data_IF_567167493985
#
_entry.id   IF_567167493985
#
_cell.length_a   1.000
_cell.length_b   1.000
_cell.length_c   1.000
_cell.angle_alpha   90.00
_cell.angle_beta   90.00
_cell.angle_gamma   90.00
#
_symmetry.space_group_name_H-M   'P 1'
#
loop_
_entity.id
_entity.type
_entity.pdbx_description
1 polymer ?
#
# COMPACT_ATOMS: atom_id res chain seq x y z
N UNK A 1 -16.26 24.62 27.41
CA UNK A 1 -15.33 24.38 26.62
C UNK A 1 -15.20 23.42 26.44
N UNK A 2 -15.49 22.28 25.74
CA UNK A 2 -14.62 20.91 25.08
C UNK A 2 -13.32 21.07 24.46
N UNK A 3 -12.26 21.04 24.33
CA UNK A 3 -11.53 21.34 23.21
C UNK A 3 -11.89 20.48 21.89
N UNK A 4 -11.33 21.64 20.65
CA UNK A 4 -11.58 20.82 19.27
C UNK A 4 -10.24 19.98 19.16
N UNK A 5 -10.23 18.88 19.02
CA UNK A 5 -9.13 18.25 18.64
C UNK A 5 -9.51 17.82 16.94
N UNK A 6 -8.99 18.28 15.98
CA UNK A 6 -8.67 18.40 14.92
C UNK A 6 -8.10 17.41 14.62
N UNK A 7 -8.41 16.59 14.22
CA UNK A 7 -7.98 15.38 13.78
C UNK A 7 -6.40 16.36 12.35
N UNK A 8 -5.76 16.49 12.60
CA UNK A 8 -4.04 16.50 11.89
C UNK A 8 -3.75 15.57 11.49
N UNK A 9 -4.10 14.88 10.81
CA UNK A 9 -3.18 13.50 10.25
C UNK A 9 -3.86 13.09 9.16
N UNK A 10 -3.86 13.33 8.26
CA UNK A 10 -4.30 12.38 6.62
C UNK A 10 -4.71 11.43 7.34
N UNK A 11 -6.12 10.90 7.32
CA UNK A 11 -6.39 9.54 7.48
C UNK A 11 -5.82 8.47 6.66
N UNK A 12 -5.23 7.26 7.10
CA UNK A 12 -4.91 6.55 6.25
C UNK A 12 -5.74 5.81 5.25
N UNK A 13 -5.94 6.26 4.10
CA UNK A 13 -6.74 5.39 2.96
C UNK A 13 -6.73 3.63 2.71
N UNK A 14 -5.93 3.01 3.22
CA UNK A 14 -5.39 1.41 3.77
C UNK A 14 -6.16 1.16 4.84
N UNK A 15 -7.08 0.17 4.77
CA UNK A 15 -7.33 -0.22 5.75
C UNK A 15 -6.47 -1.57 6.20
N UNK A 16 -6.86 -2.02 7.53
CA UNK A 16 -5.47 -2.74 8.19
C UNK A 16 -4.19 -2.80 7.64
N UNK A 17 -3.84 -1.63 7.38
CA UNK A 17 -2.60 -1.43 6.78
C UNK A 17 -1.27 -1.83 7.33
N UNK A 18 -1.35 -1.79 8.66
CA UNK A 18 -0.43 -2.32 10.33
C UNK A 18 -0.94 -3.93 9.82
N UNK A 19 -1.48 -4.61 9.47
CA UNK A 19 -1.55 -6.43 9.52
C UNK A 19 -2.32 -6.65 11.02
N UNK A 20 -2.51 -5.01 11.95
CA UNK A 20 -2.87 -6.02 13.12
C UNK A 20 -4.39 -6.61 13.40
N UNK A 21 -5.41 -6.50 12.04
CA UNK A 21 -6.49 -7.40 12.35
C UNK A 21 -6.31 -8.55 11.56
N UNK A 22 -4.91 -9.01 11.15
CA UNK A 22 -5.07 -10.25 10.13
C UNK A 22 -5.34 -9.83 9.11
N UNK A 23 -5.99 -10.87 8.20
CA UNK A 23 -6.10 -10.71 7.07
C UNK A 23 -7.33 -9.90 6.19
N UNK A 24 -8.52 -9.14 7.53
CA UNK A 24 -8.96 -8.52 7.27
C UNK A 24 -8.86 -7.19 6.44
N UNK A 25 -9.66 -6.78 5.28
CA UNK A 25 -9.20 -6.14 4.45
C UNK A 25 -8.60 -6.34 2.97
N UNK A 26 -8.08 -7.43 3.13
CA UNK A 26 -6.98 -8.17 2.11
C UNK A 26 -7.24 -9.17 1.55
N UNK A 27 -7.46 -9.21 -0.03
CA UNK A 27 -7.57 -10.40 -0.71
C UNK A 27 -5.93 -10.83 -0.53
N UNK A 28 -5.90 -12.01 -0.67
CA UNK A 28 -4.68 -12.98 -0.55
C UNK A 28 -4.71 -14.09 -1.73
N UNK A 29 -3.79 -14.03 -2.72
CA UNK A 29 -3.42 -14.99 -3.59
C UNK A 29 -2.13 -15.61 -2.89
N UNK A 30 -2.23 -16.96 -2.49
CA UNK A 30 -1.00 -17.85 -2.26
C UNK A 30 -0.07 -18.10 -2.92
N UNK A 31 1.13 -17.71 -2.44
CA UNK A 31 2.07 -18.13 -0.60
C UNK A 31 2.08 -16.71 -0.03
N UNK A 32 1.26 -16.45 0.74
CA UNK A 32 1.32 -15.38 1.96
C UNK A 32 0.40 -16.11 2.95
N UNK A 33 0.83 -15.21 3.84
CA UNK A 33 0.64 -15.45 5.74
C UNK A 33 0.33 -13.84 5.60
N UNK A 34 -0.41 -13.87 6.95
CA UNK A 34 -0.11 -12.51 7.64
C UNK A 34 -0.18 -12.81 8.96
N UNK A 35 0.55 -12.17 10.31
CA UNK A 35 0.71 -12.23 11.59
C UNK A 35 1.67 -11.25 12.05
N UNK A 36 1.23 -11.29 12.59
CA UNK A 36 2.36 -10.44 14.35
C UNK A 36 2.95 -9.02 13.58
N UNK A 37 1.80 -8.06 13.16
CA UNK A 37 1.95 -6.94 12.20
C UNK A 37 2.33 -6.81 10.76
N UNK A 38 2.47 -7.65 10.27
CA UNK A 38 3.21 -8.23 8.68
C UNK A 38 2.48 -8.96 7.97
N UNK A 39 2.82 -8.52 6.85
CA UNK A 39 1.96 -9.29 5.23
C UNK A 39 3.53 -9.98 4.87
N UNK A 40 3.70 -11.33 4.82
CA UNK A 40 4.20 -12.18 4.55
C UNK A 40 4.43 -13.01 3.07
N UNK A 41 4.66 -12.50 1.69
CA UNK A 41 4.58 -13.09 0.57
C UNK A 41 5.68 -13.40 0.11
N UNK A 42 5.54 -14.60 -0.62
CA UNK A 42 6.70 -15.24 -1.89
C UNK A 42 6.53 -15.85 -2.69
N UNK A 43 7.46 -16.81 -3.71
CA UNK A 43 6.81 -17.44 -4.47
C UNK A 43 6.00 -16.77 -5.39
N UNK A 44 5.39 -15.62 -5.94
CA UNK A 44 4.68 -14.87 -6.68
C UNK A 44 3.27 -14.91 -6.01
N UNK A 45 3.28 -14.69 -4.31
CA UNK A 45 1.81 -14.61 -3.77
C UNK A 45 1.69 -12.93 -3.82
N UNK A 46 0.79 -12.77 -3.34
CA UNK A 46 0.37 -11.48 -3.17
C UNK A 46 -1.09 -11.30 -2.66
N UNK A 47 -0.72 -10.03 -1.78
CA UNK A 47 -2.27 -9.11 -0.90
C UNK A 47 -2.70 -7.64 -1.68
N UNK A 48 -3.71 -7.84 -1.67
CA UNK A 48 -4.56 -6.57 -2.47
C UNK A 48 -5.35 -5.94 -1.53
N UNK A 49 -5.57 -4.87 -1.68
CA UNK A 49 -6.72 -4.26 -1.81
C UNK A 49 -7.21 -2.96 -2.94
N UNK A 50 -8.00 -3.46 -3.48
CA UNK A 50 -9.05 -2.90 -4.45
C UNK A 50 -9.88 -1.97 -4.34
N UNK A 51 -10.53 -1.07 -5.44
CA UNK A 51 -11.32 -0.29 -5.23
C UNK A 51 -11.54 1.25 -4.59
N UNK A 52 -10.12 1.36 -4.40
CA UNK A 52 -9.81 2.00 -3.10
C UNK A 52 -10.12 3.83 -3.80
N UNK A 53 -11.10 4.47 -3.36
CA UNK A 53 -12.09 5.69 -3.76
C UNK A 53 -10.94 6.81 -3.40
N UNK A 54 -10.47 7.60 -4.62
CA UNK A 54 -9.26 8.64 -4.58
C UNK A 54 -10.02 9.73 -5.36
N UNK A 55 -10.37 10.97 -4.98
CA UNK A 55 -10.87 12.40 -5.16
C UNK A 55 -9.73 12.61 -5.82
N UNK A 56 -9.71 13.43 -6.31
CA UNK A 56 -8.80 14.90 -7.07
C UNK A 56 -8.12 15.38 -6.14
N UNK A 57 -6.48 15.04 -5.95
CA UNK A 57 -5.55 15.28 -5.08
C UNK A 57 -3.97 14.83 -5.55
N UNK A 58 -2.77 15.50 -4.60
CA UNK A 58 -1.60 14.55 -4.24
C UNK A 58 -1.83 13.13 -3.12
N UNK A 59 -1.32 11.97 -3.52
CA UNK A 59 -1.13 11.18 -2.58
C UNK A 59 0.25 10.58 -2.15
N UNK A 60 0.20 10.29 -1.34
CA UNK A 60 1.63 9.35 -0.78
C UNK A 60 1.28 7.89 -0.56
N UNK A 61 2.13 6.89 -1.02
CA UNK A 61 1.68 5.87 -0.66
C UNK A 61 3.54 5.50 0.62
N UNK A 62 3.20 4.74 1.13
CA UNK A 62 4.60 4.23 1.90
C UNK A 62 3.93 2.83 2.49
N UNK A 63 5.21 2.32 3.12
CA UNK A 63 5.53 1.05 2.91
C UNK A 63 6.55 0.66 4.19
N UNK A 64 7.03 -0.29 5.02
CA UNK A 64 8.20 -0.81 4.96
C UNK A 64 8.41 -2.45 4.77
N UNK A 65 9.37 -2.95 3.86
CA UNK A 65 9.60 -4.04 3.63
C UNK A 65 11.21 -4.62 4.27
N UNK A 66 10.99 -6.00 4.77
CA UNK A 66 12.16 -6.48 5.50
C UNK A 66 12.53 -8.11 4.30
N UNK A 67 13.28 -7.60 3.02
CA UNK A 67 13.91 -8.63 2.32
C UNK A 67 15.02 -8.96 2.62
N UNK A 68 15.68 -10.22 3.13
CA UNK A 68 16.78 -10.78 4.21
C UNK A 68 17.60 -11.23 2.25
N UNK A 69 17.41 -11.46 1.28
CA UNK A 69 17.77 -11.87 -0.15
C UNK A 69 17.67 -11.15 -1.05
N UNK A 70 18.60 -11.53 -2.14
CA UNK A 70 18.26 -10.59 -3.76
C UNK A 70 16.36 -11.03 -3.91
N UNK A 71 16.11 -9.87 -4.61
CA UNK A 71 14.32 -10.33 -5.23
C UNK A 71 13.75 -9.22 -5.68
N UNK A 72 12.97 -9.86 -6.72
CA UNK A 72 12.38 -9.09 -7.58
C UNK A 72 10.77 -8.80 -7.39
N UNK A 73 10.72 -8.68 -5.93
CA UNK A 73 9.51 -8.25 -4.97
C UNK A 73 9.29 -6.93 -5.21
N UNK A 74 7.82 -6.59 -5.42
CA UNK A 74 7.66 -5.28 -5.52
C UNK A 74 6.37 -4.78 -4.98
N UNK A 75 5.47 -3.74 -4.92
CA UNK A 75 4.35 -3.00 -4.47
C UNK A 75 4.09 -2.02 -5.84
N UNK A 76 2.56 -3.03 -5.99
CA UNK A 76 2.34 -1.89 -7.56
C UNK A 76 1.18 -1.64 -7.24
N UNK A 77 0.72 -0.07 -7.95
CA UNK A 77 -0.28 0.50 -7.57
C UNK A 77 -0.63 0.86 -8.77
N UNK A 78 -2.17 1.19 -8.96
CA UNK A 78 -2.82 1.04 -10.23
C UNK A 78 -3.80 2.00 -9.79
N UNK A 79 -4.07 3.13 -10.46
CA UNK A 79 -5.13 4.05 -10.55
C UNK A 79 -5.88 4.02 -11.95
N UNK A 80 -7.27 2.93 -11.85
CA UNK A 80 -8.29 2.85 -12.92
C UNK A 80 -8.48 3.19 -14.42
N UNK A 81 -8.91 4.70 -13.63
CA UNK A 81 -9.46 5.72 -14.59
C UNK A 81 -8.35 6.58 -15.16
N UNK A 82 -7.76 6.90 -14.44
CA UNK A 82 -6.29 7.82 -14.91
C UNK A 82 -5.34 6.84 -15.40
N UNK A 83 -5.37 5.65 -15.90
CA UNK A 83 -4.80 4.46 -15.75
C UNK A 83 -3.05 4.86 -15.74
N UNK A 84 -2.91 5.26 -14.40
CA UNK A 84 -1.14 5.62 -13.86
C UNK A 84 -0.98 4.14 -13.06
N UNK A 85 0.10 3.42 -13.45
CA UNK A 85 0.67 2.22 -13.16
C UNK A 85 2.02 2.51 -12.62
N UNK A 86 2.07 2.19 -11.18
CA UNK A 86 3.47 2.24 -10.42
C UNK A 86 3.68 0.87 -10.15
N UNK A 87 5.37 1.24 -9.85
CA UNK A 87 5.67 -0.61 -9.36
C UNK A 87 6.90 0.12 -8.63
N UNK A 88 7.06 -0.13 -7.22
CA UNK A 88 8.17 -0.10 -6.66
C UNK A 88 9.08 -1.49 -5.82
N UNK A 89 9.68 -1.46 -6.48
CA UNK A 89 10.96 -2.54 -6.28
C UNK A 89 11.30 -2.45 -4.87
N UNK A 90 10.89 -3.72 -4.20
CA UNK A 90 12.08 -3.68 -2.66
C UNK A 90 13.49 -4.25 -2.86
N UNK A 91 14.22 -3.57 -2.14
CA UNK A 91 15.68 -4.32 -1.94
C UNK A 91 15.88 -5.03 -0.81
N UNK A 92 17.06 -5.74 -0.79
CA UNK A 92 17.31 -6.63 0.45
C UNK A 92 17.88 -5.74 1.53
N UNK A 93 17.50 -6.07 2.58
CA UNK A 93 18.23 -4.96 4.23
C UNK A 93 18.08 -5.98 4.83
N UNK A 94 19.23 -6.16 5.79
CA UNK A 94 19.17 -6.77 6.96
C UNK A 94 18.29 -6.29 7.88
N UNK A 95 17.46 -5.15 7.82
CA UNK A 95 16.04 -4.60 8.73
C UNK A 95 15.34 -4.27 7.69
N UNK A 96 13.81 -3.67 8.93
CA UNK A 96 13.19 -3.18 7.42
C UNK A 96 13.31 -1.40 7.20
N UNK A 97 13.22 -1.70 5.72
CA UNK A 97 13.70 -0.34 4.77
C UNK A 97 12.60 0.12 4.34
N UNK A 98 12.04 1.36 4.76
CA UNK A 98 10.61 2.27 4.26
C UNK A 98 10.99 2.82 2.92
N UNK A 99 9.97 2.83 2.52
CA UNK A 99 9.35 2.93 0.70
C UNK A 99 8.22 3.82 0.76
N UNK A 100 8.78 5.05 -0.57
CA UNK A 100 7.35 6.28 -0.34
C UNK A 100 7.32 6.17 -1.95
N UNK A 101 6.14 6.65 -2.38
CA UNK A 101 6.20 7.46 -3.50
C UNK A 101 5.25 8.48 -3.43
N UNK A 102 5.28 9.90 -4.25
CA UNK A 102 4.00 10.25 -4.55
C UNK A 102 3.77 10.52 -5.88
N UNK A 103 1.85 10.41 -5.82
CA UNK A 103 1.52 10.83 -7.10
C UNK A 103 0.61 11.21 -7.45
N UNK A 104 0.04 11.99 -8.38
CA UNK A 104 -1.31 13.01 -8.56
C UNK A 104 -2.33 12.02 -9.30
N UNK A 105 -3.53 12.33 -7.89
CA UNK A 105 -5.11 11.60 -8.77
C UNK A 105 -5.24 12.56 -9.89
N UNK A 106 -5.54 13.14 -11.00
CA UNK A 106 -6.32 13.91 -11.77
C UNK A 106 -7.80 14.21 -11.42
N UNK A 107 -8.36 15.20 -12.20
CA UNK A 107 -9.79 14.95 -11.99
C UNK A 107 -10.07 14.08 -12.97
N UNK A 108 -11.32 13.07 -13.09
CA UNK A 108 -11.47 12.47 -13.78
C UNK A 108 -12.40 12.98 -15.20
N UNK A 109 -12.60 12.48 -15.82
CA UNK A 109 -13.21 12.61 -17.18
C UNK A 109 -14.77 12.63 -17.30
N UNK A 110 -14.70 11.42 -16.33
CA UNK A 110 -16.44 10.92 -15.34
C UNK A 110 -16.28 10.82 -14.49
N UNK A 111 -17.26 11.07 -13.55
CA UNK A 111 -17.23 10.61 -11.84
C UNK A 111 -16.39 11.73 -11.27
N UNK A 112 -16.70 10.99 -9.95
CA UNK A 112 -16.09 12.49 -8.45
C UNK A 112 -14.76 11.66 -8.46
N UNK A 113 -13.87 10.58 -8.52
CA UNK A 113 -13.31 9.56 -7.79
C UNK A 113 -12.96 8.74 -8.87
N UNK A 114 -11.52 8.16 -8.46
CA UNK A 114 -10.69 7.66 -9.19
C UNK A 114 -10.80 5.87 -8.40
N UNK A 115 -10.36 4.92 -9.06
CA UNK A 115 -10.26 3.96 -8.57
C UNK A 115 -8.56 3.24 -7.95
N UNK A 116 -8.45 3.32 -7.39
CA UNK A 116 -6.74 2.78 -6.92
C UNK A 116 -7.07 1.20 -6.08
N UNK A 117 -5.67 0.73 -6.88
CA UNK A 117 -5.44 -0.55 -6.13
C UNK A 117 -4.30 -0.52 -5.74
N UNK A 118 -3.97 -0.97 -4.81
CA UNK A 118 -2.52 -1.56 -4.51
C UNK A 118 -2.20 -3.04 -3.91
N UNK A 119 -1.32 -3.54 -4.73
CA UNK A 119 -0.82 -4.73 -4.23
C UNK A 119 0.47 -5.34 -3.85
N UNK A 120 0.73 -6.25 -2.74
CA UNK A 120 2.23 -6.27 -2.16
C UNK A 120 2.47 -7.59 -3.03
N UNK A 121 3.59 -7.99 -3.32
CA UNK A 121 4.11 -9.24 -4.54
C UNK A 121 5.56 -9.10 -4.04
N UNK A 122 5.50 -11.02 -3.39
CA UNK A 122 6.37 -11.28 -2.49
C UNK A 122 6.80 -12.06 -3.97
N UNK A 123 8.12 -12.59 -4.36
CA UNK A 123 8.92 -12.90 -5.29
C UNK A 123 10.30 -14.03 -4.50
N UNK A 124 10.43 -15.36 -5.16
CA UNK A 124 11.53 -16.47 -4.59
C UNK A 124 11.12 -16.81 -3.06
N UNK A 125 12.17 -16.34 -2.45
CA UNK A 125 12.24 -16.71 -1.20
C UNK A 125 11.09 -15.65 -0.43
N UNK A 126 11.03 -14.79 -0.70
CA UNK A 126 9.83 -13.54 -0.38
C UNK A 126 10.37 -12.21 0.57
N UNK A 127 9.77 -12.15 1.26
CA UNK A 127 9.78 -11.33 2.72
C UNK A 127 8.58 -10.46 3.10
N UNK A 128 8.86 -9.29 3.93
CA UNK A 128 7.61 -9.03 4.77
C UNK A 128 7.82 -7.65 4.46
N UNK A 129 5.88 -7.37 4.32
CA UNK A 129 5.60 -5.57 4.32
C UNK A 129 4.81 -5.84 5.67
N UNK A 130 5.16 -4.74 5.50
CA UNK A 130 4.36 -3.41 7.45
C UNK A 130 3.65 -2.32 7.13
N UNK A 131 3.16 -1.65 7.75
CA UNK A 131 2.83 -0.07 7.74
C UNK A 131 2.12 0.33 6.64
N UNK A 132 1.75 -0.30 5.53
CA UNK A 132 1.03 0.47 4.33
C UNK A 132 0.22 1.48 4.70
N UNK A 133 0.47 2.29 4.03
CA UNK A 133 -0.54 4.02 4.16
C UNK A 133 -0.48 4.30 2.86
N UNK A 134 -1.43 4.64 2.90
CA UNK A 134 -1.76 5.68 1.67
C UNK A 134 -2.30 7.10 2.26
N UNK A 135 -1.72 8.50 1.69
CA UNK A 135 -2.49 9.62 2.53
C UNK A 135 -2.39 10.34 1.45
N UNK A 136 -3.71 11.63 1.11
CA UNK A 136 -3.75 12.38 1.02
C UNK A 136 -2.39 13.85 1.03
N UNK A 137 -1.57 13.74 0.32
CA UNK A 137 -0.92 14.91 0.64
C UNK A 137 -0.89 16.43 -0.07
N UNK A 138 -1.47 17.17 1.43
CA UNK A 138 -1.96 18.31 1.26
C UNK A 138 -0.78 19.46 0.75
N UNK A 139 -0.28 20.10 -0.29
CA UNK A 139 0.40 21.01 -0.75
C UNK A 139 0.36 22.41 -0.35
#
# INVERSE_FOLDING_TARGET
MIGNKLATHQENLILNGDFSQGEEHWRLNAPVEIRDGYCYASGGGSADQSDVKLKPGTYRLSFEGLFLDETKSYVNVALEMSNLRLQLFVRPGADYVTYSVGFSVPKPSHGDVDLLSVMLIGQGAGGKFRNVKLVLDEA
#
